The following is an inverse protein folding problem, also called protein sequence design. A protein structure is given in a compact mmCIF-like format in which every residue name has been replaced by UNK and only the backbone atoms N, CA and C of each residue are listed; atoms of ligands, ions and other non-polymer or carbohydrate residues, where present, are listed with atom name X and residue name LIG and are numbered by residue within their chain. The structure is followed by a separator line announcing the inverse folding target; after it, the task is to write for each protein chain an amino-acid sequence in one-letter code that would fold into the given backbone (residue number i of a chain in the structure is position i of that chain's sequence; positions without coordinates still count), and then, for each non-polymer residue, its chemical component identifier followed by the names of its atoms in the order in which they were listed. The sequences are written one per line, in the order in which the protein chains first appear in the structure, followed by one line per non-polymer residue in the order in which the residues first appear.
data_IF_518846542306
#
_entry.id   IF_518846542306
#
_cell.length_a   1.000
_cell.length_b   1.000
_cell.length_c   1.000
_cell.angle_alpha   90.00
_cell.angle_beta   90.00
_cell.angle_gamma   90.00
#
_symmetry.space_group_name_H-M   'P 1'
#
loop_
_entity.id
_entity.type
_entity.pdbx_description
1 polymer ?
#
# COMPACT_ATOMS: atom_id res chain seq x y z
N UNK A 1 24.43 41.10 -24.17
CA UNK A 1 24.88 39.94 -23.18
C UNK A 1 23.68 40.65 -22.09
N UNK A 2 22.47 39.58 -21.85
CA UNK A 2 22.12 39.78 -20.57
C UNK A 2 22.39 38.70 -19.74
N UNK A 3 22.26 39.61 -18.04
CA UNK A 3 23.14 38.77 -17.26
C UNK A 3 21.78 37.41 -16.57
N UNK A 4 22.51 36.48 -16.39
CA UNK A 4 21.80 35.10 -16.25
C UNK A 4 21.70 35.08 -14.63
N UNK A 5 20.06 35.48 -13.52
CA UNK A 5 19.84 35.01 -12.48
C UNK A 5 20.23 33.76 -11.73
N UNK A 6 21.31 33.50 -10.66
CA UNK A 6 21.60 32.96 -9.97
C UNK A 6 20.21 32.41 -9.33
N UNK A 7 20.10 31.04 -9.10
CA UNK A 7 18.60 31.02 -8.07
C UNK A 7 18.93 31.32 -6.30
N UNK A 8 17.80 31.41 -6.08
CA UNK A 8 17.59 31.99 -4.58
C UNK A 8 17.76 30.95 -3.60
N UNK A 9 19.25 31.14 -2.83
CA UNK A 9 19.81 29.79 -1.95
C UNK A 9 18.94 29.75 -0.58
N UNK A 10 17.83 30.77 -0.55
CA UNK A 10 17.36 31.23 0.61
C UNK A 10 16.61 30.60 0.99
N UNK A 11 15.35 29.57 -0.45
CA UNK A 11 14.00 29.25 -0.53
C UNK A 11 14.66 27.63 0.03
N UNK A 12 15.95 27.04 -0.52
CA UNK A 12 16.27 25.21 -0.02
C UNK A 12 16.28 25.59 1.32
N UNK A 13 17.47 26.58 2.29
CA UNK A 13 18.07 26.37 3.22
C UNK A 13 16.25 26.61 4.40
N UNK A 14 15.35 27.45 4.17
CA UNK A 14 14.09 27.44 4.77
C UNK A 14 13.64 26.30 4.68
N UNK A 15 13.51 24.97 3.72
CA UNK A 15 12.89 23.76 3.38
C UNK A 15 13.98 22.30 4.36
N UNK A 16 14.95 23.28 4.48
CA UNK A 16 15.70 21.62 5.25
C UNK A 16 15.70 22.15 7.03
N UNK A 17 15.36 23.00 7.08
CA UNK A 17 15.77 23.76 8.42
C UNK A 17 13.86 23.20 8.81
N UNK A 18 13.06 22.96 8.21
CA UNK A 18 11.47 22.67 8.52
C UNK A 18 11.16 20.87 8.43
N UNK A 19 11.95 20.34 7.60
CA UNK A 19 12.09 18.93 7.34
C UNK A 19 13.08 18.47 9.12
N UNK A 20 14.15 19.32 9.50
CA UNK A 20 14.73 18.90 10.46
C UNK A 20 14.08 19.27 11.55
N UNK A 21 13.41 20.22 12.05
CA UNK A 21 12.30 20.31 12.81
C UNK A 21 10.99 19.55 12.98
N UNK A 22 10.61 18.67 11.94
CA UNK A 22 9.09 17.72 12.09
C UNK A 22 10.33 16.45 12.77
N UNK A 23 11.12 16.34 12.22
CA UNK A 23 12.41 14.91 12.45
C UNK A 23 12.38 14.71 14.02
N UNK A 24 12.73 16.20 14.35
CA UNK A 24 13.14 16.11 15.87
C UNK A 24 12.46 16.07 16.97
N UNK A 25 10.82 16.56 16.41
CA UNK A 25 9.19 16.62 17.14
C UNK A 25 9.01 15.06 17.23
N UNK A 26 8.63 14.20 16.16
CA UNK A 26 8.75 12.86 16.79
C UNK A 26 9.44 12.06 16.80
N UNK A 27 10.89 12.54 16.98
CA UNK A 27 11.62 11.61 18.06
C UNK A 27 11.34 12.18 19.82
N UNK A 28 11.09 13.50 20.03
CA UNK A 28 10.15 14.12 21.37
C UNK A 28 8.91 13.41 21.80
N UNK A 29 7.82 13.38 21.03
CA UNK A 29 6.81 12.20 21.06
C UNK A 29 7.00 10.84 21.16
N UNK A 30 7.57 10.21 20.93
CA UNK A 30 8.30 8.74 21.14
C UNK A 30 8.84 8.75 22.31
N UNK A 31 9.87 9.43 23.03
CA UNK A 31 10.58 9.58 23.89
C UNK A 31 9.47 10.00 25.45
N UNK A 32 8.34 10.42 24.89
CA UNK A 32 7.63 11.11 25.97
C UNK A 32 6.70 9.86 26.34
N UNK A 33 6.05 8.63 25.14
CA UNK A 33 5.51 7.83 25.19
C UNK A 33 6.26 6.29 25.96
N UNK A 34 7.28 6.55 26.40
CA UNK A 34 8.31 5.52 26.70
C UNK A 34 8.27 6.03 28.32
N UNK A 35 7.68 6.94 28.70
CA UNK A 35 8.03 7.34 30.29
C UNK A 35 6.86 7.10 31.23
N UNK A 36 6.22 6.85 30.63
CA UNK A 36 4.29 6.98 31.40
C UNK A 36 4.53 5.66 32.15
N UNK A 37 5.21 4.25 32.16
CA UNK A 37 4.89 3.19 32.62
C UNK A 37 5.58 2.35 33.73
N UNK A 38 5.86 3.10 35.28
CA UNK A 38 6.76 2.99 36.03
C UNK A 38 6.35 4.27 37.00
N UNK A 39 5.55 3.63 38.20
CA UNK A 39 5.17 4.21 39.37
C UNK A 39 3.82 3.52 39.29
N UNK A 40 3.38 2.53 40.75
CA UNK A 40 3.24 2.45 41.47
C UNK A 40 3.25 0.65 42.44
N UNK A 41 4.30 0.36 42.91
CA UNK A 41 3.62 -0.55 43.96
C UNK A 41 4.09 0.38 45.94
N UNK A 42 3.20 -0.08 46.25
CA UNK A 42 2.59 0.72 47.41
C UNK A 42 1.73 -0.06 48.82
N UNK A 43 2.60 -0.96 49.15
CA UNK A 43 1.95 -1.82 50.48
C UNK A 43 1.24 -0.96 51.73
N UNK A 44 0.47 -2.10 51.92
CA UNK A 44 0.27 -2.11 53.60
C UNK A 44 -0.38 -3.04 53.72
N UNK A 45 -0.02 -3.76 54.98
CA UNK A 45 -0.96 -4.64 55.87
C UNK A 45 -2.12 -4.64 56.30
N UNK A 46 -2.32 -5.43 57.01
CA UNK A 46 -2.67 -6.61 58.31
C UNK A 46 -4.19 -5.79 58.59
N UNK A 47 -4.79 -7.22 59.17
CA UNK A 47 -5.57 -7.64 60.34
C UNK A 47 -6.81 -8.00 59.87
N UNK A 48 -7.32 -9.68 59.60
CA UNK A 48 -7.41 -10.43 60.83
C UNK A 48 -8.99 -10.32 61.48
N UNK A 49 -9.02 -12.04 60.89
CA UNK A 49 -10.15 -12.51 61.50
C UNK A 49 -11.67 -13.53 61.05
N UNK A 50 -11.37 -14.82 60.87
CA UNK A 50 -11.94 -15.59 61.30
C UNK A 50 -13.30 -16.07 60.26
N UNK A 51 -12.84 -17.73 60.33
CA UNK A 51 -13.95 -18.19 59.34
C UNK A 51 -15.65 -18.70 60.21
N UNK A 52 -16.19 -19.44 59.64
CA UNK A 52 -16.73 -20.24 59.12
C UNK A 52 -17.35 -21.16 57.92
N UNK A 53 -17.17 -22.59 57.16
CA UNK A 53 -17.27 -23.17 57.05
C UNK A 53 -18.98 -22.95 56.10
N UNK A 54 -19.52 -23.43 54.87
CA UNK A 54 -20.26 -24.11 54.31
C UNK A 54 -19.96 -24.77 52.70
N UNK A 55 -19.98 -26.14 52.86
CA UNK A 55 -19.91 -26.66 51.58
C UNK A 55 -20.86 -26.53 50.51
N UNK A 56 -20.54 -26.39 49.53
CA UNK A 56 -21.19 -27.18 48.39
C UNK A 56 -21.27 -26.03 47.00
N UNK A 57 -20.78 -26.73 45.69
CA UNK A 57 -21.81 -26.81 44.40
C UNK A 57 -20.79 -26.63 43.21
N UNK A 58 -19.82 -27.60 43.23
CA UNK A 58 -19.55 -27.48 41.87
C UNK A 58 -20.20 -27.19 40.41
N UNK A 59 -20.16 -25.98 39.53
CA UNK A 59 -20.39 -26.13 38.85
C UNK A 59 -19.43 -25.18 37.81
N UNK A 60 -18.38 -26.16 37.04
CA UNK A 60 -17.78 -25.19 36.02
C UNK A 60 -18.31 -24.15 35.11
N UNK A 61 -17.91 -22.81 35.31
CA UNK A 61 -18.00 -21.91 34.34
C UNK A 61 -16.55 -21.99 33.51
N UNK A 62 -16.22 -22.49 32.91
CA UNK A 62 -15.34 -22.57 31.38
C UNK A 62 -15.83 -21.25 30.89
N UNK A 63 -14.90 -19.74 31.87
CA UNK A 63 -14.32 -18.98 31.11
C UNK A 63 -14.19 -19.12 29.46
N UNK A 64 -14.70 -18.62 28.16
CA UNK A 64 -14.16 -18.57 27.11
C UNK A 64 -12.47 -17.56 26.90
N UNK A 65 -11.62 -18.25 27.01
CA UNK A 65 -10.03 -17.55 27.30
C UNK A 65 -10.71 -17.13 25.65
N UNK A 66 -11.20 -15.70 25.19
CA UNK A 66 -10.96 -15.34 23.76
C UNK A 66 -9.45 -14.37 23.79
N UNK A 67 -8.36 -15.08 23.57
CA UNK A 67 -7.02 -14.95 23.10
C UNK A 67 -7.66 -14.14 21.79
N UNK A 68 -7.97 -13.38 21.53
CA UNK A 68 -7.72 -12.67 20.32
C UNK A 68 -6.48 -12.71 19.48
N UNK A 69 -6.19 -13.66 18.67
CA UNK A 69 -5.24 -13.72 18.16
C UNK A 69 -4.82 -12.31 17.63
N UNK A 70 -3.68 -11.76 17.45
CA UNK A 70 -3.47 -10.62 17.02
C UNK A 70 -3.56 -11.06 15.14
N UNK A 71 -4.32 -10.49 14.35
CA UNK A 71 -4.31 -11.16 12.57
C UNK A 71 -3.50 -11.01 12.40
N UNK A 72 -2.01 -11.73 11.94
CA UNK A 72 -0.53 -11.01 11.47
C UNK A 72 -1.22 -10.74 10.39
N UNK A 73 -0.33 -9.86 9.62
CA UNK A 73 0.02 -8.98 8.61
C UNK A 73 -0.54 -9.91 7.49
N UNK A 74 -1.97 -9.01 6.49
CA UNK A 74 -2.33 -9.95 5.56
C UNK A 74 -1.61 -10.39 4.20
N UNK A 75 -1.04 -11.29 4.00
CA UNK A 75 -0.72 -12.23 3.08
C UNK A 75 -0.81 -11.80 1.90
N UNK A 76 0.26 -10.50 0.82
CA UNK A 76 -0.07 -10.15 -0.62
C UNK A 76 -0.24 -11.53 -1.53
N UNK A 77 0.20 -12.95 -0.85
CA UNK A 77 0.82 -14.12 -1.67
C UNK A 77 -0.20 -15.21 -1.56
N UNK A 78 -1.00 -15.01 -0.51
CA UNK A 78 -1.66 -16.03 -0.44
C UNK A 78 -3.17 -15.61 0.91
N UNK A 79 -3.63 -14.67 0.05
CA UNK A 79 -4.69 -14.33 0.72
C UNK A 79 -6.03 -15.73 1.12
N UNK A 80 -6.63 -15.45 2.13
CA UNK A 80 -7.34 -16.24 2.28
C UNK A 80 -8.58 -16.42 1.11
N UNK A 81 -8.72 -17.46 0.52
CA UNK A 81 -10.12 -17.32 -0.83
C UNK A 81 -11.20 -16.69 0.12
N UNK A 82 -11.65 -15.35 -1.01
CA UNK A 82 -12.99 -15.08 -0.98
C UNK A 82 -14.28 -15.93 -1.58
N UNK A 83 -15.40 -15.89 -0.80
CA UNK A 83 -16.40 -16.27 -0.95
C UNK A 83 -17.67 -15.94 -2.06
N UNK A 84 -17.06 -15.31 -3.03
CA UNK A 84 -17.86 -14.76 -4.18
C UNK A 84 -18.22 -15.95 -5.15
N UNK A 85 -19.04 -15.96 -5.71
CA UNK A 85 -19.69 -16.41 -7.52
C UNK A 85 -19.76 -15.99 -8.24
N UNK A 86 -19.37 -14.68 -8.50
CA UNK A 86 -19.12 -14.19 -9.75
C UNK A 86 -17.45 -13.87 -10.30
N UNK A 87 -16.34 -14.66 -8.86
CA UNK A 87 -14.83 -14.57 -9.50
C UNK A 87 -14.56 -15.97 -9.71
N UNK A 88 -14.24 -16.45 -10.89
CA UNK A 88 -13.55 -17.41 -10.98
C UNK A 88 -12.29 -17.41 -10.25
N UNK A 89 -11.58 -18.69 -9.48
CA UNK A 89 -10.22 -18.92 -9.25
C UNK A 89 -9.39 -18.49 -10.30
N UNK A 90 -9.71 -18.80 -11.14
CA UNK A 90 -8.64 -18.37 -12.62
C UNK A 90 -8.35 -17.09 -13.69
N UNK A 91 -9.60 -16.09 -12.73
CA UNK A 91 -9.80 -14.68 -13.31
C UNK A 91 -8.28 -14.07 -12.47
N UNK A 92 -7.98 -12.95 -13.15
CA UNK A 92 -6.52 -12.08 -13.34
C UNK A 92 -6.71 -11.04 -12.27
N UNK A 93 -7.95 -11.00 -11.43
CA UNK A 93 -8.00 -10.01 -10.49
C UNK A 93 -8.47 -10.90 -9.09
N UNK A 94 -8.17 -12.42 -9.28
CA UNK A 94 -9.34 -13.22 -8.07
C UNK A 94 -8.75 -13.11 -7.14
N UNK A 95 -7.01 -13.62 -6.96
CA UNK A 95 -6.21 -13.04 -5.77
C UNK A 95 -5.65 -11.63 -4.89
N UNK A 96 -6.31 -10.47 -6.13
CA UNK A 96 -5.74 -8.93 -6.15
C UNK A 96 -8.01 -9.21 -5.18
N UNK A 97 -9.01 -9.99 -5.35
CA UNK A 97 -10.24 -9.84 -4.75
C UNK A 97 -10.29 -10.22 -3.21
N UNK A 98 -9.49 -11.77 -3.36
CA UNK A 98 -9.47 -12.58 -2.03
C UNK A 98 -8.77 -11.58 -1.00
N UNK A 99 -7.29 -10.75 -1.32
CA UNK A 99 -6.75 -10.04 -0.66
C UNK A 99 -7.59 -8.64 -0.21
N UNK A 100 -8.63 -8.07 -0.91
CA UNK A 100 -9.04 -6.82 -0.53
C UNK A 100 -10.66 -7.51 0.58
N UNK A 101 -10.53 -8.66 0.96
CA UNK A 101 -11.83 -9.21 1.16
C UNK A 101 -11.18 -9.61 2.87
N UNK A 102 -9.54 -10.34 2.88
CA UNK A 102 -8.77 -10.43 4.02
C UNK A 102 -8.61 -8.90 4.63
N UNK A 103 -7.96 -7.98 3.64
CA UNK A 103 -7.73 -6.94 4.45
C UNK A 103 -8.93 -5.63 4.73
N UNK A 104 -10.05 -6.46 4.86
CA UNK A 104 -11.17 -5.82 5.13
C UNK A 104 -11.89 -4.14 4.25
N UNK A 105 -10.67 -4.28 3.10
CA UNK A 105 -11.05 -3.31 2.39
C UNK A 105 -12.55 -2.97 1.50
N UNK A 106 -13.31 -4.33 1.45
CA UNK A 106 -14.30 -4.74 0.83
C UNK A 106 -15.06 -6.11 1.14
N UNK A 107 -16.29 -5.75 1.39
CA UNK A 107 -17.40 -6.60 1.67
C UNK A 107 -18.14 -7.10 0.46
N UNK A 108 -17.77 -6.58 -0.81
CA UNK A 108 -18.76 -6.72 -1.87
C UNK A 108 -19.39 -5.95 -2.23
N UNK A 109 -20.14 -6.36 -3.39
CA UNK A 109 -21.90 -5.89 -3.44
C UNK A 109 -22.91 -6.46 -3.04
N UNK A 110 -22.41 -7.58 -2.93
CA UNK A 110 -23.43 -8.23 -1.85
C UNK A 110 -22.60 -9.19 -1.13
N UNK A 111 -23.08 -9.67 0.18
CA UNK A 111 -22.12 -10.94 0.59
C UNK A 111 -21.73 -11.99 0.05
N UNK A 112 -22.06 -12.49 -1.31
CA UNK A 112 -21.77 -13.94 -2.12
C UNK A 112 -21.12 -12.98 -3.29
N UNK A 113 -21.23 -11.70 -3.64
CA UNK A 113 -20.81 -11.35 -5.08
C UNK A 113 -19.73 -9.75 -5.04
N UNK A 114 -18.60 -9.92 -5.55
CA UNK A 114 -17.54 -9.15 -5.68
C UNK A 114 -18.34 -7.88 -6.63
N UNK A 115 -19.05 -8.23 -7.36
CA UNK A 115 -19.53 -7.03 -9.00
C UNK A 115 -18.10 -6.55 -9.89
N UNK A 116 -17.24 -7.62 -10.46
CA UNK A 116 -16.26 -7.28 -11.27
C UNK A 116 -16.39 -6.12 -11.87
N UNK A 117 -17.22 -6.59 -13.19
CA UNK A 117 -17.80 -5.27 -14.25
C UNK A 117 -18.33 -3.95 -14.14
N UNK A 118 -18.47 -3.54 -12.20
CA UNK A 118 -19.44 -2.46 -11.96
C UNK A 118 -18.20 -1.59 -11.99
N UNK A 119 -18.61 -0.67 -12.31
CA UNK A 119 -18.06 0.83 -12.68
C UNK A 119 -17.64 1.19 -11.32
N UNK A 120 -16.35 1.44 -11.01
CA UNK A 120 -16.35 2.46 -9.70
C UNK A 120 -16.53 3.92 -9.68
N UNK A 121 -17.50 4.36 -8.45
CA UNK A 121 -17.78 5.31 -8.42
C UNK A 121 -17.17 6.06 -6.95
N UNK A 122 -17.12 7.85 -7.54
CA UNK A 122 -16.05 8.37 -6.75
C UNK A 122 -15.87 7.85 -5.32
N UNK A 123 -17.07 8.01 -4.67
CA UNK A 123 -17.62 7.51 -3.35
C UNK A 123 -16.78 6.36 -2.74
N UNK A 124 -17.26 5.34 -3.90
CA UNK A 124 -16.28 3.66 -3.49
C UNK A 124 -14.73 4.04 -4.01
N UNK A 125 -14.57 4.74 -4.69
CA UNK A 125 -13.01 5.06 -4.53
C UNK A 125 -12.38 6.12 -3.38
N UNK A 126 -13.31 6.49 -2.56
CA UNK A 126 -13.02 6.93 -1.34
C UNK A 126 -12.79 6.34 -0.02
N UNK A 127 -13.72 5.16 -0.08
CA UNK A 127 -14.09 3.94 0.50
C UNK A 127 -12.79 3.31 0.18
N UNK A 128 -12.15 2.64 -1.04
CA UNK A 128 -11.18 1.72 -1.14
C UNK A 128 -10.04 2.37 -1.09
N UNK A 129 -9.76 3.96 -0.97
CA UNK A 129 -8.28 4.69 -0.51
C UNK A 129 -8.18 4.30 0.95
N UNK A 130 -9.59 4.48 1.66
CA UNK A 130 -9.20 5.36 2.84
C UNK A 130 -9.30 3.76 3.56
N UNK A 131 -10.19 2.93 3.33
CA UNK A 131 -9.65 1.35 3.70
C UNK A 131 -8.12 0.87 3.81
N UNK A 132 -7.59 1.09 2.48
CA UNK A 132 -6.25 0.45 2.21
C UNK A 132 -5.34 1.51 2.90
N UNK A 133 -5.58 2.92 3.33
CA UNK A 133 -4.81 3.13 3.92
C UNK A 133 -5.03 2.94 6.11
N UNK A 134 -5.53 2.10 6.20
CA UNK A 134 -5.97 1.62 7.43
C UNK A 134 -7.31 2.22 8.02
N UNK A 135 -8.01 2.96 7.37
CA UNK A 135 -8.96 3.68 8.20
C UNK A 135 -8.28 4.86 9.14
N UNK A 136 -7.93 6.05 8.56
CA UNK A 136 -7.16 6.74 9.44
C UNK A 136 -8.53 8.04 9.70
N UNK A 137 -8.42 8.43 11.26
CA UNK A 137 -9.38 9.56 11.25
C UNK A 137 -9.24 10.86 9.99
N UNK A 138 -10.05 11.62 9.75
CA UNK A 138 -9.76 12.60 8.70
C UNK A 138 -9.05 13.93 9.61
N UNK A 139 -8.07 14.83 9.03
CA UNK A 139 -7.48 16.03 9.93
C UNK A 139 -8.15 17.15 9.60
N UNK A 140 -9.38 17.10 8.84
CA UNK A 140 -10.63 18.09 8.82
C UNK A 140 -11.76 17.63 8.21
N UNK A 141 -12.78 18.35 8.17
CA UNK A 141 -14.08 17.51 7.41
C UNK A 141 -13.78 18.02 6.01
N UNK A 142 -15.00 17.59 5.03
CA UNK A 142 -14.88 18.28 3.94
C UNK A 142 -15.69 19.28 3.95
N UNK A 143 -16.21 20.21 2.98
CA UNK A 143 -16.99 21.72 2.71
C UNK A 143 -17.65 20.75 1.14
N UNK A 144 -18.18 19.40 0.50
CA UNK A 144 -18.52 19.67 -0.23
C UNK A 144 -20.28 19.51 0.33
N UNK A 145 -21.41 19.91 -0.90
CA UNK A 145 -22.69 20.27 -0.63
C UNK A 145 -23.50 18.89 -0.96
N UNK A 146 -22.57 18.44 -2.13
CA UNK A 146 -23.11 16.45 -2.76
C UNK A 146 -23.02 16.05 -1.95
N UNK A 147 -21.80 15.58 -0.95
CA UNK A 147 -21.62 14.64 -0.01
C UNK A 147 -22.96 14.97 1.38
N UNK A 148 -23.48 14.06 2.17
CA UNK A 148 -24.39 14.22 2.63
C UNK A 148 -24.11 13.54 4.15
N UNK A 149 -24.50 13.93 5.04
CA UNK A 149 -23.55 14.15 6.35
C UNK A 149 -22.99 11.75 6.80
N UNK A 150 -24.59 11.66 6.44
CA UNK A 150 -24.74 10.61 6.70
C UNK A 150 -24.22 9.36 5.52
N UNK A 151 -23.99 9.52 4.56
CA UNK A 151 -23.15 9.03 3.71
C UNK A 151 -22.32 8.33 4.05
N UNK A 152 -21.96 7.11 3.69
CA UNK A 152 -21.27 5.69 4.67
C UNK A 152 -19.70 5.95 3.88
N UNK A 153 -19.21 6.85 2.73
CA UNK A 153 -18.19 7.37 2.12
C UNK A 153 -17.93 9.14 2.80
N UNK A 154 -18.55 9.73 3.72
CA UNK A 154 -18.01 10.98 4.53
C UNK A 154 -17.17 11.28 5.00
N UNK A 155 -17.10 10.01 5.89
CA UNK A 155 -15.30 10.01 6.76
C UNK A 155 -14.30 10.20 5.54
N UNK A 156 -14.44 9.29 4.67
CA UNK A 156 -13.95 8.69 3.69
C UNK A 156 -13.03 10.10 2.75
N UNK A 157 -14.21 10.80 2.77
CA UNK A 157 -13.93 12.18 1.54
C UNK A 157 -13.39 13.29 2.25
N UNK A 158 -13.56 12.82 3.58
CA UNK A 158 -13.02 13.54 4.27
C UNK A 158 -11.52 13.64 4.62
N UNK A 159 -11.52 12.17 4.49
CA UNK A 159 -9.86 12.07 4.68
C UNK A 159 -9.22 12.59 3.77
N UNK A 160 -9.86 11.88 2.13
CA UNK A 160 -8.57 12.16 1.25
C UNK A 160 -8.99 13.87 0.98
N UNK A 161 -9.22 14.83 1.32
CA UNK A 161 -9.35 16.36 1.54
C UNK A 161 -8.35 16.51 2.48
N UNK A 162 -8.28 16.22 3.69
CA UNK A 162 -7.25 16.27 4.81
C UNK A 162 -5.87 16.15 4.01
N UNK A 163 -5.85 14.67 3.52
CA UNK A 163 -4.57 14.46 2.70
C UNK A 163 -4.26 14.91 1.38
N UNK A 164 -5.20 15.97 0.77
CA UNK A 164 -4.59 16.59 -0.57
C UNK A 164 -4.94 15.99 -1.68
N UNK A 165 -5.34 14.28 -1.55
CA UNK A 165 -5.92 13.90 -2.28
C UNK A 165 -6.60 14.10 -3.33
N UNK A 166 -7.98 14.64 -3.10
CA UNK A 166 -9.02 14.66 -4.07
C UNK A 166 -9.62 16.79 -3.77
N UNK A 167 -9.63 17.12 -5.08
CA UNK A 167 -10.42 18.94 -4.79
C UNK A 167 -11.74 19.08 -4.80
N UNK A 168 -12.25 17.50 -5.36
CA UNK A 168 -13.56 17.38 -5.59
C UNK A 168 -13.61 17.83 -7.38
N UNK A 169 -14.94 17.75 -7.96
CA UNK A 169 -14.84 18.12 -9.22
C UNK A 169 -15.23 18.98 -9.95
N UNK A 170 -15.77 20.10 -9.12
CA UNK A 170 -15.83 21.29 -9.30
C UNK A 170 -15.96 22.10 -8.00
N UNK A 171 -15.82 23.55 -7.34
CA UNK A 171 -15.82 24.24 -6.33
C UNK A 171 -17.11 23.56 -5.73
N UNK A 172 -17.28 23.34 -4.49
CA UNK A 172 -18.05 22.69 -3.48
C UNK A 172 -18.82 21.43 -3.94
N UNK A 173 -18.84 20.48 -5.07
CA UNK A 173 -18.63 19.07 -5.46
C UNK A 173 -17.70 18.27 -5.39
N UNK A 174 -17.96 17.02 -4.70
CA UNK A 174 -17.21 16.01 -5.20
C UNK A 174 -17.62 14.91 -6.20
N UNK A 175 -19.03 14.86 -6.55
CA UNK A 175 -19.79 14.06 -7.58
C UNK A 175 -19.60 12.62 -7.20
N UNK A 176 -19.90 12.14 -5.71
CA UNK A 176 -19.63 11.12 -5.31
C UNK A 176 -20.48 9.98 -5.65
N UNK A 177 -21.20 10.08 -7.52
CA UNK A 177 -22.06 8.51 -7.85
C UNK A 177 -21.18 9.12 -9.06
N UNK A 178 -20.64 9.94 -9.96
CA UNK A 178 -19.48 10.19 -10.77
C UNK A 178 -18.52 8.84 -10.94
N UNK A 179 -18.54 7.82 -12.21
CA UNK A 179 -17.84 6.83 -12.49
C UNK A 179 -16.17 8.02 -12.59
N UNK A 180 -15.24 6.70 -11.61
CA UNK A 180 -13.72 7.00 -12.16
C UNK A 180 -13.13 6.51 -13.19
N UNK A 181 -12.58 7.90 -14.00
CA UNK A 181 -11.97 7.27 -15.17
C UNK A 181 -10.55 6.99 -14.59
N UNK A 182 -9.61 5.79 -15.85
CA UNK A 182 -8.30 5.77 -15.63
C UNK A 182 -7.39 6.72 -15.19
N UNK A 183 -7.14 7.92 -16.12
CA UNK A 183 -6.96 8.97 -15.80
C UNK A 183 -7.09 9.34 -14.13
N UNK A 184 -7.74 9.65 -13.59
CA UNK A 184 -8.23 9.98 -12.45
C UNK A 184 -7.70 8.93 -11.31
N UNK A 185 -7.88 7.84 -11.78
CA UNK A 185 -7.27 6.50 -10.78
C UNK A 185 -5.78 6.94 -11.06
N UNK A 186 -5.58 7.12 -11.56
CA UNK A 186 -3.82 7.31 -11.49
C UNK A 186 -3.61 8.49 -11.08
N UNK A 187 -4.13 9.78 -10.72
CA UNK A 187 -3.61 10.53 -10.26
C UNK A 187 -4.44 10.68 -8.76
N UNK A 188 -5.17 9.40 -8.60
CA UNK A 188 -5.32 9.02 -6.63
C UNK A 188 -4.49 8.65 -6.37
N UNK A 189 -4.27 7.16 -7.46
CA UNK A 189 -2.95 6.26 -6.67
C UNK A 189 -1.50 7.53 -6.61
N UNK A 190 -1.55 8.03 -7.15
CA UNK A 190 -0.36 8.62 -7.16
C UNK A 190 -0.20 9.78 -6.15
N UNK A 191 -1.19 10.49 -6.15
CA UNK A 191 -1.34 11.17 -4.46
C UNK A 191 -1.16 11.04 -3.24
N UNK A 192 -2.50 9.64 -3.66
CA UNK A 192 -2.44 8.67 -2.13
C UNK A 192 -1.35 8.32 -1.73
N UNK A 193 -0.01 7.99 -2.76
CA UNK A 193 1.56 7.31 -2.49
C UNK A 193 2.16 8.63 -2.33
N UNK A 194 2.29 9.96 -2.44
CA UNK A 194 2.94 11.10 -2.01
C UNK A 194 3.94 11.68 -2.93
N UNK A 195 2.87 11.14 -4.17
CA UNK A 195 3.02 12.00 -5.68
C UNK A 195 4.68 11.96 -5.83
N UNK A 196 5.13 10.47 -5.52
CA UNK A 196 6.60 10.44 -6.32
C UNK A 196 6.63 10.54 -7.52
N UNK A 197 8.48 11.08 -8.00
CA UNK A 197 8.44 11.36 -9.42
C UNK A 197 8.69 10.31 -10.07
N UNK A 198 8.19 10.26 -11.45
CA UNK A 198 8.32 8.77 -12.34
C UNK A 198 9.51 8.45 -12.57
N UNK A 199 9.97 7.34 -12.62
CA UNK A 199 11.51 6.76 -13.34
C UNK A 199 11.67 7.13 -14.59
N UNK A 200 10.65 7.67 -15.23
CA UNK A 200 10.80 7.38 -16.72
C UNK A 200 9.59 7.84 -17.07
N UNK A 201 9.49 8.95 -18.45
CA UNK A 201 7.90 9.16 -18.91
C UNK A 201 7.36 8.09 -19.77
N UNK A 202 6.04 7.54 -19.70
CA UNK A 202 5.25 6.43 -20.19
C UNK A 202 5.79 6.38 -22.22
N UNK A 203 5.38 5.44 -22.86
CA UNK A 203 5.05 5.31 -23.89
C UNK A 203 3.72 5.07 -24.57
N UNK A 204 2.83 5.80 -23.97
CA UNK A 204 1.21 5.66 -24.24
C UNK A 204 0.74 6.71 -25.16
N UNK A 205 0.40 6.63 -26.51
CA UNK A 205 -0.33 7.40 -27.76
C UNK A 205 -1.78 8.32 -27.41
N UNK A 206 -2.14 7.79 -26.57
CA UNK A 206 -3.31 8.25 -26.18
C UNK A 206 -2.94 9.00 -24.94
N UNK A 207 -2.15 9.39 -24.25
CA UNK A 207 -2.19 10.26 -23.42
C UNK A 207 -1.26 11.21 -23.47
N UNK A 208 -1.62 12.32 -23.71
CA UNK A 208 -1.31 13.87 -24.48
C UNK A 208 0.12 14.24 -23.01
N UNK A 209 1.17 14.68 -23.71
CA UNK A 209 2.13 14.89 -22.69
C UNK A 209 1.85 16.09 -21.36
N UNK A 210 0.39 17.12 -21.83
CA UNK A 210 0.11 17.95 -20.91
C UNK A 210 -1.28 18.02 -19.93
N UNK A 211 -1.44 16.79 -20.31
CA UNK A 211 -2.43 15.73 -19.52
C UNK A 211 -2.11 16.14 -17.99
N UNK A 212 -3.48 16.64 -17.30
CA UNK A 212 -3.26 16.83 -15.72
C UNK A 212 -2.81 14.98 -15.01
N UNK A 213 -2.92 13.74 -15.51
CA UNK A 213 -2.86 12.61 -15.09
C UNK A 213 -1.47 12.30 -16.19
N UNK A 214 -0.52 13.16 -16.71
CA UNK A 214 0.36 12.29 -17.51
C UNK A 214 1.52 12.11 -16.33
N UNK A 215 1.94 12.53 -15.62
CA UNK A 215 2.97 12.12 -14.63
C UNK A 215 2.63 11.21 -13.86
N UNK A 216 0.98 10.99 -13.07
CA UNK A 216 0.80 9.56 -12.62
C UNK A 216 0.65 8.64 -13.52
N UNK A 217 0.33 8.65 -14.65
CA UNK A 217 0.45 7.47 -15.39
C UNK A 217 1.93 7.06 -15.79
N UNK A 218 2.79 7.65 -15.65
CA UNK A 218 4.22 7.94 -16.04
C UNK A 218 4.86 6.80 -14.85
N UNK A 219 4.40 7.06 -13.51
CA UNK A 219 4.70 6.88 -12.22
C UNK A 219 3.78 5.36 -12.21
N UNK A 220 2.43 5.19 -12.59
CA UNK A 220 2.28 3.76 -12.35
C UNK A 220 2.78 3.03 -13.07
N UNK A 221 3.37 3.03 -14.72
CA UNK A 221 3.86 2.26 -15.38
C UNK A 221 5.47 2.03 -14.87
N UNK A 222 6.41 2.99 -14.66
CA UNK A 222 7.82 2.87 -14.07
C UNK A 222 7.05 2.14 -12.65
N UNK A 223 6.02 1.79 -11.82
CA UNK A 223 5.91 0.97 -10.41
C UNK A 223 5.80 -0.52 -11.01
N UNK A 224 5.14 -0.57 -12.49
CA UNK A 224 4.50 -1.63 -12.35
C UNK A 224 3.12 -1.67 -12.10
N UNK A 225 2.44 -1.04 -11.55
CA UNK A 225 1.21 -0.98 -10.91
C UNK A 225 0.39 -1.38 -12.60
N UNK A 226 0.72 -0.76 -13.63
CA UNK A 226 -0.22 -1.44 -15.06
C UNK A 226 1.05 -1.16 -15.70
N UNK A 227 0.73 -2.05 -17.47
CA UNK A 227 0.92 -1.61 -17.97
C UNK A 227 0.13 -1.42 -19.50
N UNK A 228 -1.02 -0.51 -18.61
CA UNK A 228 -1.78 -0.20 -20.12
C UNK A 228 -2.90 -1.13 -20.52
N UNK A 229 -3.74 -1.02 -21.54
CA UNK A 229 -4.99 -1.99 -21.92
C UNK A 229 -4.45 -2.48 -23.23
N UNK A 230 -4.14 -2.38 -23.88
CA UNK A 230 -3.44 -2.98 -25.35
C UNK A 230 -1.81 -2.33 -25.42
N UNK A 231 -0.65 -2.73 -25.99
CA UNK A 231 0.09 -2.41 -26.60
C UNK A 231 0.36 -0.60 -27.24
N UNK A 232 0.79 0.26 -26.56
CA UNK A 232 0.45 1.91 -26.54
C UNK A 232 -0.47 2.38 -26.12
N UNK A 233 -1.24 1.87 -25.24
CA UNK A 233 -2.70 2.06 -24.94
C UNK A 233 -3.14 2.65 -23.41
N UNK A 234 -3.10 3.22 -22.77
CA UNK A 234 -3.55 3.39 -21.78
C UNK A 234 -5.33 3.64 -21.35
N UNK A 235 -5.90 4.12 -22.09
CA UNK A 235 -7.02 4.41 -22.41
C UNK A 235 -7.63 5.27 -21.27
N UNK A 236 -7.05 6.76 -21.01
CA UNK A 236 -7.18 7.36 -19.78
C UNK A 236 -8.85 7.75 -19.83
N UNK A 237 -9.62 7.70 -20.89
CA UNK A 237 -11.21 8.34 -20.08
C UNK A 237 -12.14 7.34 -20.25
N UNK A 238 -11.14 5.49 -19.72
CA UNK A 238 -12.37 4.31 -19.64
C UNK A 238 -12.18 4.58 -18.46
N UNK A 239 -13.70 3.90 -17.89
CA UNK A 239 -14.25 3.78 -16.74
C UNK A 239 -13.11 2.63 -16.07
N UNK A 240 -13.01 2.89 -14.53
CA UNK A 240 -11.90 1.78 -13.91
C UNK A 240 -13.46 0.64 -13.56
N UNK A 241 -13.81 -0.64 -13.70
CA UNK A 241 -14.00 -1.80 -13.01
C UNK A 241 -13.70 -2.24 -11.63
N UNK A 242 -14.44 -2.40 -10.98
CA UNK A 242 -14.22 -3.17 -9.68
C UNK A 242 -13.03 -4.32 -9.56
N UNK A 243 -12.93 -5.00 -10.81
CA UNK A 243 -11.85 -5.95 -10.95
C UNK A 243 -10.58 -5.34 -11.99
N UNK A 244 -10.64 -4.14 -12.24
CA UNK A 244 -9.56 -3.17 -12.23
C UNK A 244 -9.13 -2.47 -10.77
N UNK A 245 -9.93 -1.93 -10.23
CA UNK A 245 -10.01 -1.84 -8.98
C UNK A 245 -8.66 -2.15 -8.15
N UNK A 246 -9.60 -3.62 -7.87
CA UNK A 246 -8.43 -4.37 -6.95
C UNK A 246 -7.29 -4.51 -7.32
N UNK A 247 -7.27 -4.51 -9.08
CA UNK A 247 -6.04 -4.83 -9.09
C UNK A 247 -4.82 -3.87 -8.85
N UNK A 248 -5.35 -2.69 -9.29
CA UNK A 248 -4.46 -1.68 -9.09
C UNK A 248 -4.25 -1.17 -7.46
N UNK A 249 -5.39 -1.87 -6.47
CA UNK A 249 -4.94 -1.61 -5.17
C UNK A 249 -3.99 -2.36 -4.91
N UNK A 250 -4.09 -3.93 -4.95
CA UNK A 250 -3.02 -4.70 -4.61
C UNK A 250 -1.75 -4.56 -5.47
N UNK A 251 -1.72 -3.93 -6.50
CA UNK A 251 -0.34 -3.76 -6.98
C UNK A 251 0.32 -2.95 -6.55
N UNK A 252 -0.56 -1.68 -6.07
CA UNK A 252 0.44 -0.50 -5.16
C UNK A 252 0.31 -0.61 -3.95
N UNK A 253 -0.60 -2.04 -3.28
CA UNK A 253 -0.03 -1.92 -1.72
C UNK A 253 0.82 -3.39 -1.69
N UNK A 254 0.72 -4.38 -2.26
CA UNK A 254 1.62 -5.58 -2.22
C UNK A 254 2.62 -5.14 -3.03
N UNK A 255 2.73 -4.91 -4.88
CA UNK A 255 3.75 -5.05 -5.55
C UNK A 255 4.71 -4.15 -5.54
N UNK A 256 4.58 -2.77 -5.02
CA UNK A 256 5.66 -2.08 -4.79
C UNK A 256 6.67 -1.83 -3.61
N UNK A 257 6.18 -2.15 -2.18
CA UNK A 257 6.61 -1.91 -1.27
C UNK A 257 7.33 -2.95 -1.51
N UNK A 258 8.71 -2.74 -0.36
CA UNK A 258 10.35 -3.66 -0.12
C UNK A 258 10.01 -4.38 1.07
N UNK A 259 9.95 -5.59 1.20
CA UNK A 259 9.49 -6.19 2.72
C UNK A 259 10.57 -6.49 3.38
N UNK A 260 11.59 -6.81 2.70
CA UNK A 260 13.12 -7.61 3.04
C UNK A 260 13.96 -6.74 2.07
N UNK A 261 14.91 -6.64 2.49
CA UNK A 261 16.28 -5.83 1.68
C UNK A 261 17.65 -6.71 2.32
N UNK A 262 18.44 -7.52 1.23
CA UNK A 262 19.45 -7.81 0.97
C UNK A 262 21.00 -7.01 0.88
N UNK A 263 22.02 -7.63 1.34
CA UNK A 263 22.95 -7.32 0.19
C UNK A 263 24.27 -8.02 0.26
N UNK A 264 24.65 -8.60 -0.88
CA UNK A 264 26.04 -8.77 -1.51
C UNK A 264 27.16 -8.09 -1.28
N UNK A 265 28.20 -9.04 -1.91
CA UNK A 265 29.50 -7.68 -1.99
C UNK A 265 29.75 -6.67 -2.66
N UNK A 266 28.80 -6.48 -4.17
CA UNK A 266 28.54 -5.54 -5.04
C UNK A 266 27.40 -5.61 -5.74
N UNK A 267 25.82 -6.20 -5.28
CA UNK A 267 24.70 -6.02 -5.31
C UNK A 267 23.57 -6.30 -4.09
N UNK A 268 23.02 -5.43 -4.50
CA UNK A 268 21.64 -5.36 -3.58
C UNK A 268 20.28 -6.00 -3.74
N UNK A 269 19.31 -6.78 -3.37
CA UNK A 269 18.88 -7.03 -3.88
C UNK A 269 17.05 -6.91 -3.13
N UNK A 270 16.29 -6.75 -3.22
CA UNK A 270 15.03 -6.33 -2.26
C UNK A 270 14.29 -7.17 -2.57
N UNK A 271 13.59 -8.23 -1.50
CA UNK A 271 12.19 -8.62 -2.07
C UNK A 271 11.20 -7.91 -1.96
N UNK A 272 10.16 -8.08 -3.14
CA UNK A 272 8.85 -6.87 -2.48
C UNK A 272 7.58 -7.42 -2.03
N UNK A 273 6.61 -7.03 -1.41
CA UNK A 273 5.17 -7.80 -1.06
C UNK A 273 4.91 -8.63 -1.86
N UNK A 274 4.93 -8.76 -3.51
CA UNK A 274 4.35 -9.35 -3.88
C UNK A 274 5.03 -10.21 -4.49
N UNK A 275 6.08 -10.78 -3.87
CA UNK A 275 6.86 -11.89 -3.79
C UNK A 275 7.82 -11.76 -5.38
N UNK A 276 8.01 -10.89 -5.71
CA UNK A 276 8.88 -10.01 -7.05
C UNK A 276 10.23 -9.92 -5.98
N UNK A 277 11.02 -9.94 -6.53
CA UNK A 277 12.41 -9.80 -6.56
C UNK A 277 12.90 -8.44 -7.49
N UNK A 278 13.80 -7.35 -7.10
CA UNK A 278 14.18 -6.49 -7.35
C UNK A 278 15.78 -6.40 -7.48
N UNK A 279 16.48 -6.40 -7.91
CA UNK A 279 18.12 -6.24 -7.89
C UNK A 279 18.64 -5.22 -8.66
N UNK A 280 20.02 -4.60 -7.84
CA UNK A 280 20.84 -3.69 -8.21
C UNK A 280 21.89 -3.87 -8.05
N UNK A 281 22.99 -3.23 -9.17
CA UNK A 281 24.38 -3.41 -8.73
C UNK A 281 25.21 -4.16 -9.35
N UNK A 282 26.31 -5.10 -8.84
CA UNK A 282 27.21 -5.52 -10.13
C UNK A 282 26.49 -6.81 -11.04
N UNK A 283 26.72 -7.46 -12.15
CA UNK A 283 26.17 -8.72 -12.47
C UNK A 283 26.50 -9.16 -13.77
N UNK A 284 28.25 -9.17 -13.13
CA UNK A 284 29.06 -10.35 -14.31
C UNK A 284 28.66 -11.43 -14.26
N UNK A 285 28.02 -12.06 -12.87
CA UNK A 285 28.18 -13.48 -12.93
C UNK A 285 27.27 -13.74 -13.28
N UNK A 286 25.85 -12.57 -13.27
CA UNK A 286 24.47 -13.39 -13.38
C UNK A 286 23.64 -13.30 -12.28
N UNK A 287 25.02 -12.58 -11.10
CA UNK A 287 23.62 -12.53 -9.30
C UNK A 287 22.80 -11.98 -9.26
N UNK A 288 22.54 -10.60 -10.21
CA UNK A 288 20.95 -10.29 -10.17
C UNK A 288 20.04 -11.57 -10.92
N UNK A 289 19.88 -12.38 -11.45
CA UNK A 289 18.93 -12.87 -12.09
C UNK A 289 18.30 -12.10 -13.17
N UNK A 290 18.39 -11.38 -13.94
CA UNK A 290 17.60 -10.42 -15.04
C UNK A 290 17.99 -10.96 -16.33
N UNK A 291 18.59 -12.81 -16.80
CA UNK A 291 18.50 -13.08 -17.47
C UNK A 291 19.80 -12.27 -18.64
N UNK A 292 20.34 -11.55 -17.84
CA UNK A 292 21.81 -11.33 -18.69
C UNK A 292 22.69 -11.26 -17.80
N UNK A 293 24.63 -11.18 -18.12
CA UNK A 293 25.64 -11.07 -17.35
C UNK A 293 26.30 -9.68 -17.89
N UNK A 294 25.32 -8.75 -17.52
CA UNK A 294 25.98 -7.08 -18.32
C UNK A 294 26.55 -6.50 -16.76
N UNK A 295 27.53 -5.87 -16.86
CA UNK A 295 28.53 -5.46 -16.04
C UNK A 295 27.46 -5.03 -14.69
N UNK A 296 26.49 -4.20 -15.00
CA UNK A 296 26.00 -3.05 -13.53
C UNK A 296 24.71 -2.58 -14.20
N UNK A 297 23.76 -2.76 -13.29
CA UNK A 297 22.87 -1.78 -13.13
C UNK A 297 22.74 -1.11 -11.81
N UNK A 298 22.11 0.49 -12.15
CA UNK A 298 22.18 1.41 -10.87
C UNK A 298 20.94 1.62 -10.35
N UNK A 299 20.09 1.07 -11.46
CA UNK A 299 18.42 0.96 -10.80
C UNK A 299 17.71 -0.26 -10.66
N UNK A 300 17.32 -0.64 -10.02
CA UNK A 300 16.30 -2.05 -9.40
C UNK A 300 15.83 -2.52 -11.16
N UNK A 301 16.14 -3.67 -11.15
CA UNK A 301 15.47 -4.38 -12.30
C UNK A 301 15.04 -5.92 -11.46
N UNK A 302 14.21 -5.99 -12.21
CA UNK A 302 12.97 -6.86 -11.70
C UNK A 302 14.05 -8.67 -12.28
N UNK A 303 13.96 -9.86 -10.91
CA UNK A 303 14.61 -10.86 -11.53
C UNK A 303 13.95 -11.44 -12.15
N UNK A 304 14.30 -12.28 -13.09
CA UNK A 304 13.42 -13.21 -14.11
C UNK A 304 13.05 -14.39 -13.23
N UNK A 305 11.97 -15.05 -13.60
CA UNK A 305 11.43 -16.28 -13.30
C UNK A 305 11.57 -16.76 -11.68
N UNK A 306 11.28 -15.66 -10.92
CA UNK A 306 11.02 -15.78 -9.73
C UNK A 306 9.84 -15.29 -9.33
N UNK A 307 8.77 -15.92 -8.58
CA UNK A 307 7.31 -15.04 -8.07
C UNK A 307 7.39 -16.11 -6.96
N UNK A 308 6.39 -15.22 -6.06
CA UNK A 308 5.69 -15.80 -4.61
C UNK A 308 7.19 -16.46 -3.84
N UNK A 309 8.27 -15.34 -3.88
CA UNK A 309 9.14 -15.13 -2.79
C UNK A 309 8.91 -14.49 -1.53
N UNK A 310 9.20 -15.56 -0.62
CA UNK A 310 8.58 -15.18 0.74
C UNK A 310 9.96 -14.77 1.93
N UNK A 311 11.35 -15.01 1.04
CA UNK A 311 12.63 -14.36 1.54
C UNK A 311 13.64 -14.35 0.67
N UNK A 312 14.65 -13.59 0.94
CA UNK A 312 15.63 -13.55 0.22
C UNK A 312 17.47 -13.72 0.85
N UNK A 313 18.40 -14.18 0.28
CA UNK A 313 19.90 -14.31 0.84
C UNK A 313 20.49 -13.49 -0.45
N UNK A 314 21.22 -12.71 0.16
CA UNK A 314 22.28 -12.65 -1.25
C UNK A 314 24.06 -12.99 -0.85
N UNK A 315 24.92 -13.37 -1.79
CA UNK A 315 26.27 -13.45 -1.14
C UNK A 315 27.16 -13.21 -2.19
N UNK A 316 28.27 -13.33 -2.27
CA UNK A 316 29.35 -12.36 -3.20
C UNK A 316 29.08 -12.31 -4.46
N UNK A 317 28.63 -13.04 -5.21
CA UNK A 317 28.40 -13.51 -6.46
C UNK A 317 26.92 -14.05 -6.40
N UNK A 318 26.28 -14.57 -5.67
CA UNK A 318 24.90 -14.75 -6.18
C UNK A 318 23.71 -14.51 -5.05
N UNK A 319 22.57 -14.53 -5.59
CA UNK A 319 21.30 -14.25 -4.74
C UNK A 319 20.30 -15.98 -4.79
N UNK A 320 20.14 -16.29 -4.35
CA UNK A 320 18.62 -17.06 -3.35
C UNK A 320 17.69 -16.53 -2.73
N UNK A 321 16.44 -17.07 -2.96
CA UNK A 321 15.13 -17.03 -3.10
C UNK A 321 14.25 -17.84 -2.63
N UNK A 322 13.76 -18.16 -1.05
CA UNK A 322 12.96 -18.86 -0.67
C UNK A 322 11.49 -18.67 -1.33
N UNK A 323 10.73 -19.75 -1.84
CA UNK A 323 9.60 -19.35 -2.24
C UNK A 323 8.43 -20.18 -1.27
N UNK A 324 7.00 -19.97 -1.60
CA UNK A 324 5.83 -19.90 -0.89
C UNK A 324 5.41 -21.98 -1.11
N UNK A 325 6.00 -22.20 -1.88
CA UNK A 325 5.98 -23.80 -2.32
C UNK A 325 7.37 -24.76 -1.50
N UNK A 326 8.43 -24.40 -0.79
CA UNK A 326 9.08 -24.38 -0.57
C UNK A 326 10.24 -24.56 -1.31
N UNK A 327 10.21 -23.92 -1.71
CA UNK A 327 11.33 -24.53 -3.38
C UNK A 327 12.40 -23.14 -2.97
N UNK A 328 14.26 -23.69 -3.24
CA UNK A 328 14.95 -21.95 -3.05
C UNK A 328 15.01 -22.50 -4.86
N UNK A 329 15.02 -21.02 -5.22
CA UNK A 329 15.56 -20.73 -6.64
C UNK A 329 17.22 -19.47 -6.45
N UNK A 330 17.84 -19.78 -6.80
CA UNK A 330 19.56 -19.33 -6.97
C UNK A 330 19.91 -18.70 -8.16
N UNK A 331 20.49 -17.96 -8.35
CA UNK A 331 21.07 -16.75 -9.40
C UNK A 331 22.58 -16.36 -9.28
N UNK A 332 23.49 -16.47 -10.50
CA UNK A 332 25.07 -16.40 -10.08
C UNK A 332 25.37 -17.52 -10.03
N UNK A 333 26.65 -17.20 -9.39
CA UNK A 333 28.16 -18.52 -9.03
C UNK A 333 28.08 -18.96 -7.77
#
# INVERSE_FOLDING_TARGET
MMPVRKPNEGAMSDLMTKKLAISQWLSRLLALLMLGSLVSLGSAATAGASEPNAEAGTEGVTQPSAEAEAAGPVSCFSPKPHQCTDVAPDDYFDQAVSWLFESEITGGVTADRYGPSVNVSRGQMAMFLWKDAGSPPPSRPHSFGDVAPDAYYNTAVSWLVGEGITGGVAEGRYGPNVNVSRGQMAVFLHTASGSPAPLAPHSFTDVAADAYYNTAVSWLVGTGITAGVAPGKYAPNANVTRAQMAVFLHTNSCGTKPIAVDGGERHNCALKADGTIACWGHNSDGQMGIGTSNNQQWIPVTVRGISGATDIATGSFHTCAVKADPTVACRGN
#
